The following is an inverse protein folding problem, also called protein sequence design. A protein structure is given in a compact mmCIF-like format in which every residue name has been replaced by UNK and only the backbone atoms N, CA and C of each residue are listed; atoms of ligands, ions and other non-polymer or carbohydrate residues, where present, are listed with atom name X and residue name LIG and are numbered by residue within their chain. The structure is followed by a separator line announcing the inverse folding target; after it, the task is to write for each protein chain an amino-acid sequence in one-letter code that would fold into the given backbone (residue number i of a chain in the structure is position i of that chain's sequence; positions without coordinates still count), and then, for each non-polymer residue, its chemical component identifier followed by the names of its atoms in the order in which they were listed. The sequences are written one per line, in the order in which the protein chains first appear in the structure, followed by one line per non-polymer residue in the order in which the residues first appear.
data_IF_017508436939
#
_entry.id   IF_017508436939
#
_cell.length_a   1.000
_cell.length_b   1.000
_cell.length_c   1.000
_cell.angle_alpha   90.00
_cell.angle_beta   90.00
_cell.angle_gamma   90.00
#
_symmetry.space_group_name_H-M   'P 1'
#
loop_
_entity.id
_entity.type
_entity.pdbx_description
1 polymer ?
#
# COMPACT_ATOMS: atom_id res chain seq x y z
N UNK A 1 -11.14 -5.17 -23.42
CA UNK A 1 -10.43 -6.47 -23.21
C UNK A 1 -10.07 -5.88 -21.89
N UNK A 2 -10.57 -6.56 -20.51
CA UNK A 2 -10.32 -6.25 -19.63
C UNK A 2 -8.94 -7.25 -19.24
N UNK A 3 -7.90 -7.23 -18.60
CA UNK A 3 -6.97 -8.01 -17.95
C UNK A 3 -7.22 -8.46 -16.75
N UNK A 4 -6.88 -9.48 -16.53
CA UNK A 4 -7.18 -10.24 -15.28
C UNK A 4 -6.05 -10.50 -14.73
N UNK A 5 -5.22 -9.54 -13.58
CA UNK A 5 -3.83 -9.43 -12.29
C UNK A 5 -4.40 -10.12 -11.14
N UNK A 6 -5.53 -11.16 -11.35
CA UNK A 6 -6.21 -11.33 -10.09
C UNK A 6 -4.98 -12.71 -10.21
N UNK A 7 -3.66 -12.19 -8.31
CA UNK A 7 -2.92 -13.40 -8.08
C UNK A 7 -1.54 -12.76 -9.28
N UNK A 8 -1.42 -12.30 -9.73
CA UNK A 8 -0.39 -11.91 -10.71
C UNK A 8 1.20 -11.54 -9.55
N UNK A 9 2.00 -12.27 -9.58
CA UNK A 9 3.27 -11.36 -8.63
C UNK A 9 3.74 -10.09 -9.40
N UNK A 10 3.27 -9.23 -8.98
CA UNK A 10 3.85 -7.63 -9.10
C UNK A 10 5.38 -7.38 -8.21
N UNK A 11 5.61 -8.17 -7.12
CA UNK A 11 6.35 -7.37 -6.28
C UNK A 11 8.00 -7.20 -7.00
N UNK A 12 8.31 -6.03 -6.28
CA UNK A 12 9.59 -5.34 -6.99
C UNK A 12 9.55 -5.10 -8.31
N UNK A 13 8.16 -5.12 -9.19
CA UNK A 13 7.81 -4.91 -10.63
C UNK A 13 7.96 -3.08 -10.60
N UNK A 14 8.49 -2.93 -12.00
CA UNK A 14 8.24 -1.08 -12.24
C UNK A 14 7.08 -1.27 -12.94
N UNK A 15 5.69 -0.44 -12.60
CA UNK A 15 4.91 -0.27 -12.72
C UNK A 15 4.78 1.10 -13.36
N UNK A 16 5.80 1.80 -13.01
CA UNK A 16 5.39 3.52 -12.71
C UNK A 16 5.23 3.97 -14.37
N UNK A 17 4.41 5.02 -14.86
CA UNK A 17 3.47 5.20 -15.26
C UNK A 17 2.60 4.30 -16.72
N UNK A 18 2.44 3.23 -16.01
CA UNK A 18 1.54 2.25 -16.93
C UNK A 18 0.56 2.49 -17.06
N UNK A 19 -0.60 2.20 -17.44
CA UNK A 19 -2.11 2.46 -17.40
C UNK A 19 -2.85 1.05 -17.07
N UNK A 20 -2.76 0.93 -15.97
CA UNK A 20 -3.94 -0.28 -15.56
C UNK A 20 -5.23 0.21 -15.26
N UNK A 21 -5.95 0.66 -16.05
CA UNK A 21 -7.83 1.53 -15.73
C UNK A 21 -8.29 0.23 -16.32
N UNK A 22 -8.02 -0.44 -17.01
CA UNK A 22 -8.66 -1.85 -17.91
C UNK A 22 -8.49 -2.85 -17.14
N UNK A 23 -7.36 -3.01 -16.34
CA UNK A 23 -6.83 -4.36 -15.55
C UNK A 23 -8.09 -4.49 -14.07
N UNK A 24 -8.21 -5.91 -13.81
CA UNK A 24 -9.07 -5.96 -12.70
C UNK A 24 -8.89 -7.24 -11.77
N UNK A 25 -8.87 -7.68 -10.90
CA UNK A 25 -8.39 -8.62 -9.67
C UNK A 25 -6.82 -8.04 -9.29
N UNK A 26 -6.95 -6.76 -9.32
CA UNK A 26 -5.31 -5.84 -8.89
C UNK A 26 -5.80 -5.90 -6.91
N UNK A 27 -4.70 -6.08 -5.96
CA UNK A 27 -5.28 -6.10 -4.48
C UNK A 27 -4.46 -4.96 -4.35
N UNK A 28 -4.31 -4.10 -3.43
CA UNK A 28 -4.08 -3.62 -2.56
C UNK A 28 -2.03 -3.87 -2.11
N UNK A 29 -2.12 -5.49 -1.73
CA UNK A 29 -1.22 -5.41 -1.36
C UNK A 29 0.19 -5.81 -2.40
N UNK A 30 -0.55 -6.50 -3.70
CA UNK A 30 0.11 -6.73 -5.05
C UNK A 30 0.78 -5.45 -5.40
N UNK A 31 0.04 -4.13 -5.02
CA UNK A 31 0.41 -2.81 -5.37
C UNK A 31 1.50 -1.87 -4.45
N UNK A 32 1.52 -2.59 -3.52
CA UNK A 32 2.19 -2.22 -2.36
C UNK A 32 3.48 -2.76 -2.19
N UNK A 33 3.23 -3.87 -2.84
CA UNK A 33 5.27 -4.09 -3.55
C UNK A 33 5.68 -3.86 -4.13
N UNK A 34 4.47 -3.31 -5.37
CA UNK A 34 4.84 -3.02 -6.76
C UNK A 34 5.51 -1.25 -6.64
N UNK A 35 6.56 -1.38 -7.71
CA UNK A 35 6.77 -0.25 -7.62
C UNK A 35 5.96 0.84 -8.61
N UNK A 36 5.21 1.91 -8.52
CA UNK A 36 4.23 2.74 -8.53
C UNK A 36 4.72 4.14 -8.90
N UNK A 37 4.11 5.21 -9.51
CA UNK A 37 4.65 6.49 -9.05
C UNK A 37 2.95 6.91 -9.76
N UNK A 38 2.77 8.40 -9.41
CA UNK A 38 1.70 9.46 -9.81
C UNK A 38 1.18 9.23 -11.06
N UNK A 39 2.34 8.69 -12.09
CA UNK A 39 2.30 8.39 -13.49
C UNK A 39 1.16 7.17 -13.69
N UNK A 40 1.51 6.71 -12.95
CA UNK A 40 0.80 5.37 -13.26
C UNK A 40 -0.93 5.42 -13.10
N UNK A 41 -1.52 5.02 -13.88
CA UNK A 41 -2.77 4.81 -13.93
C UNK A 41 -3.60 3.88 -13.43
N UNK A 42 -4.27 3.96 -12.43
CA UNK A 42 -5.11 2.87 -11.67
C UNK A 42 -6.34 2.63 -11.94
N UNK A 43 -7.27 1.75 -11.56
CA UNK A 43 -8.50 1.08 -11.81
C UNK A 43 -9.22 2.31 -11.10
N UNK A 44 -11.01 2.84 -11.48
CA UNK A 44 -11.46 3.64 -10.27
C UNK A 44 -10.93 3.02 -8.84
N UNK A 45 -11.88 2.00 -8.58
CA UNK A 45 -11.54 1.09 -7.39
C UNK A 45 -10.51 1.73 -6.90
N UNK A 46 -9.28 1.13 -7.32
CA UNK A 46 -7.90 1.41 -6.90
C UNK A 46 -7.04 2.89 -6.95
N UNK A 47 -7.84 3.78 -7.46
CA UNK A 47 -7.78 5.17 -7.67
C UNK A 47 -7.32 5.62 -5.94
N UNK A 48 -7.73 5.05 -5.33
CA UNK A 48 -7.06 5.98 -3.55
C UNK A 48 -6.26 5.37 -3.11
N UNK A 49 -5.51 4.09 -3.64
CA UNK A 49 -4.43 4.10 -3.02
C UNK A 49 -3.16 4.70 -3.91
N UNK A 50 -2.99 5.46 -4.79
CA UNK A 50 -1.94 6.22 -5.23
C UNK A 50 -1.72 7.47 -4.73
N UNK A 51 -2.90 7.52 -4.27
CA UNK A 51 -3.21 8.97 -3.22
C UNK A 51 -2.73 8.74 -1.72
N UNK A 52 -2.76 7.77 -1.33
CA UNK A 52 -1.89 7.26 -0.12
C UNK A 52 -0.48 6.69 -0.47
N UNK A 53 0.37 6.80 -1.19
CA UNK A 53 1.49 6.49 -1.11
C UNK A 53 2.37 7.77 -0.42
N UNK A 54 1.58 8.44 0.15
CA UNK A 54 1.90 9.25 1.16
C UNK A 54 1.49 8.41 2.67
N UNK A 55 2.37 7.82 3.18
CA UNK A 55 3.05 7.47 4.45
C UNK A 55 1.63 7.46 5.19
N UNK A 56 1.17 6.00 5.20
CA UNK A 56 0.79 5.56 6.62
C UNK A 56 1.54 6.50 7.40
N UNK A 57 1.92 7.53 7.39
CA UNK A 57 2.15 7.94 8.97
C UNK A 57 1.69 7.41 10.53
N UNK A 58 1.48 6.42 11.14
CA UNK A 58 1.81 6.59 12.48
C UNK A 58 0.24 5.81 12.59
N UNK A 59 0.25 4.58 12.04
CA UNK A 59 -0.85 3.57 12.75
C UNK A 59 -0.02 2.27 12.74
N UNK A 60 0.51 1.83 13.07
CA UNK A 60 1.60 0.87 13.41
C UNK A 60 2.35 0.78 14.12
N UNK A 61 2.49 1.48 15.57
CA UNK A 61 3.12 1.44 16.83
C UNK A 61 2.51 0.48 17.37
N UNK A 62 2.73 -1.23 17.62
CA UNK A 62 2.65 -1.86 18.61
C UNK A 62 2.80 -1.09 20.08
N UNK A 63 3.60 -0.66 20.19
CA UNK A 63 4.57 -0.13 20.75
C UNK A 63 4.41 0.87 22.39
N UNK A 64 3.20 0.99 22.26
CA UNK A 64 2.71 1.90 23.47
C UNK A 64 2.40 0.30 24.31
N UNK A 65 2.90 -0.50 24.52
CA UNK A 65 2.93 -1.72 25.55
C UNK A 65 4.17 -1.73 26.44
N UNK A 66 3.37 -1.29 27.79
CA UNK A 66 3.93 -1.66 29.08
C UNK A 66 5.17 -2.15 28.84
N UNK A 67 6.08 -1.38 30.28
CA UNK A 67 6.95 -1.57 31.19
C UNK A 67 7.32 -0.57 32.46
N UNK A 68 7.04 -0.55 33.70
CA UNK A 68 7.49 -1.02 34.80
C UNK A 68 9.04 -0.37 35.05
N UNK A 69 8.80 0.55 36.15
CA UNK A 69 8.72 0.15 37.17
C UNK A 69 9.10 1.09 38.63
N UNK A 70 8.30 1.20 39.63
CA UNK A 70 8.79 2.27 40.70
C UNK A 70 9.41 3.07 41.03
N UNK A 71 8.77 4.46 41.49
CA UNK A 71 9.29 5.14 42.52
C UNK A 71 8.29 5.85 43.39
N UNK A 72 8.47 5.21 44.53
CA UNK A 72 7.52 6.30 45.76
C UNK A 72 8.61 7.47 45.93
N UNK A 73 7.85 8.79 45.76
CA UNK A 73 8.02 9.68 46.73
C UNK A 73 7.10 10.55 47.47
N UNK A 74 7.44 10.50 49.00
CA UNK A 74 6.66 11.41 50.13
C UNK A 74 5.50 11.79 50.58
#
# INVERSE_FOLDING_TARGET
MATQLTRAILDGVDLRGTDLRGCQGLTAEQLQNAKMDHRTRLPRELQYLNSTNSRVACQTSPSCSRGTTHSFDS
#
